data_IF_457011458631
#
_entry.id   IF_457011458631
#
_cell.length_a   1.000
_cell.length_b   1.000
_cell.length_c   1.000
_cell.angle_alpha   90.00
_cell.angle_beta   90.00
_cell.angle_gamma   90.00
#
_symmetry.space_group_name_H-M   'P 1'
#
loop_
_entity.id
_entity.type
_entity.pdbx_description
1 polymer ?
#
# COMPACT_ATOMS: atom_id res chain seq x y z
N UNK A 1 -15.27 -11.54 -27.07
CA UNK A 1 -16.19 -11.17 -25.21
C UNK A 1 -14.79 -10.97 -24.72
N UNK A 2 -14.70 -9.74 -23.64
CA UNK A 2 -13.79 -9.16 -22.86
C UNK A 2 -14.11 -8.35 -21.30
N UNK A 3 -15.19 -9.45 -21.42
CA UNK A 3 -16.07 -9.27 -19.83
C UNK A 3 -16.14 -10.23 -18.70
N UNK A 4 -15.84 -9.96 -17.55
CA UNK A 4 -16.20 -11.31 -16.74
C UNK A 4 -17.27 -10.95 -16.03
N UNK A 5 -17.78 -12.12 -15.94
CA UNK A 5 -18.80 -11.63 -14.95
C UNK A 5 -18.22 -12.69 -13.40
N UNK A 6 -18.23 -12.18 -12.79
CA UNK A 6 -18.69 -12.94 -11.42
C UNK A 6 -19.66 -13.89 -10.84
N UNK A 7 -19.35 -15.17 -10.74
CA UNK A 7 -20.41 -15.77 -10.23
C UNK A 7 -21.20 -15.52 -8.64
N UNK A 8 -20.15 -15.36 -7.96
CA UNK A 8 -20.15 -14.93 -6.84
C UNK A 8 -19.43 -13.69 -6.15
N UNK A 9 -20.29 -13.02 -5.26
CA UNK A 9 -20.16 -11.79 -4.53
C UNK A 9 -18.54 -11.81 -4.25
N UNK A 10 -17.30 -10.86 -4.67
CA UNK A 10 -16.54 -10.57 -4.25
C UNK A 10 -16.40 -8.95 -3.62
N UNK A 11 -15.45 -8.92 -2.48
CA UNK A 11 -15.30 -7.29 -1.97
C UNK A 11 -13.57 -7.53 -1.79
N UNK A 12 -13.36 -6.57 -2.06
CA UNK A 12 -12.48 -5.35 -1.54
C UNK A 12 -12.45 -5.61 0.63
N UNK A 13 -11.08 -6.40 0.86
CA UNK A 13 -11.27 -6.03 2.15
C UNK A 13 -10.72 -5.40 2.69
N UNK A 14 -9.93 -4.62 2.40
CA UNK A 14 -8.94 -3.86 2.68
C UNK A 14 -7.84 -3.39 1.44
N UNK A 15 -7.54 -1.86 1.60
CA UNK A 15 -6.11 -1.33 0.96
C UNK A 15 -5.30 -0.77 2.03
N UNK A 16 -4.09 -0.88 1.26
CA UNK A 16 -2.99 0.10 2.30
C UNK A 16 -1.96 1.11 0.96
N UNK A 17 -1.76 1.80 1.78
CA UNK A 17 -0.97 3.16 0.82
C UNK A 17 0.35 3.65 1.55
N UNK A 18 1.30 3.41 0.72
CA UNK A 18 2.12 4.28 1.20
C UNK A 18 3.50 5.53 0.38
N UNK A 19 3.51 6.23 0.49
CA UNK A 19 3.62 7.01 -0.90
C UNK A 19 4.87 8.06 -0.20
N UNK A 20 5.68 8.97 -0.84
CA UNK A 20 6.71 9.84 -1.00
C UNK A 20 5.96 11.07 -0.34
N UNK A 21 7.28 12.38 -0.26
CA UNK A 21 6.33 13.59 0.49
C UNK A 21 5.83 14.39 -0.74
N UNK A 22 6.52 14.14 -1.92
CA UNK A 22 5.49 14.91 -3.50
C UNK A 22 4.04 14.56 -3.12
N UNK A 23 3.64 13.17 -2.98
CA UNK A 23 2.37 13.03 -3.24
C UNK A 23 1.80 13.43 -1.72
N UNK A 24 2.76 13.18 -1.19
CA UNK A 24 1.84 14.09 0.34
C UNK A 24 1.78 15.32 0.69
N UNK A 25 2.59 16.33 -0.25
CA UNK A 25 2.30 17.75 -0.51
C UNK A 25 0.59 17.61 -1.22
N UNK A 26 0.11 16.89 -1.99
CA UNK A 26 -0.73 16.65 -2.51
C UNK A 26 -2.31 17.00 -1.91
N UNK A 27 -3.03 17.29 -2.32
CA UNK A 27 -4.71 17.61 -1.82
C UNK A 27 -5.48 16.23 -1.22
N UNK A 28 -4.44 14.72 -1.26
CA UNK A 28 -5.19 14.08 -0.62
C UNK A 28 -4.10 13.19 -0.12
N UNK A 29 -2.84 14.26 0.46
CA UNK A 29 -2.42 13.40 1.43
C UNK A 29 -2.88 12.66 2.70
N UNK A 30 -3.90 13.22 3.35
CA UNK A 30 -4.67 12.63 4.36
C UNK A 30 -5.44 11.40 4.18
N UNK A 31 -5.40 10.62 3.15
CA UNK A 31 -6.27 9.88 2.93
C UNK A 31 -4.93 8.64 2.50
N UNK A 32 -3.65 8.92 2.21
CA UNK A 32 -2.62 7.69 2.56
C UNK A 32 -2.22 7.07 3.51
N UNK A 33 -2.22 5.57 3.76
CA UNK A 33 -2.13 5.27 4.92
C UNK A 33 -0.85 5.64 6.07
N UNK A 34 0.64 6.05 4.61
CA UNK A 34 1.79 6.30 5.37
C UNK A 34 2.17 7.32 4.78
N UNK A 35 2.66 8.91 4.75
CA UNK A 35 3.31 9.69 4.06
C UNK A 35 4.86 9.43 4.47
N UNK A 36 5.52 9.23 3.49
CA UNK A 36 7.62 9.14 3.72
C UNK A 36 7.74 10.66 4.12
N UNK A 37 8.91 11.11 5.15
CA UNK A 37 9.68 12.58 5.10
C UNK A 37 10.30 12.38 4.22
N UNK A 38 10.68 11.54 3.59
CA UNK A 38 11.76 11.80 2.58
C UNK A 38 11.86 10.38 1.89
N UNK A 39 12.58 10.45 0.34
CA UNK A 39 12.64 9.21 -0.94
C UNK A 39 13.62 8.16 -0.55
N UNK A 40 14.22 8.15 1.15
CA UNK A 40 15.08 7.01 1.33
C UNK A 40 14.71 6.09 2.39
N UNK A 41 13.65 6.52 2.93
CA UNK A 41 12.91 5.97 4.00
C UNK A 41 14.25 4.86 4.83
N UNK A 42 14.95 5.40 5.05
CA UNK A 42 16.06 4.66 5.93
C UNK A 42 16.68 3.52 5.49
N UNK A 43 16.52 3.44 3.81
CA UNK A 43 16.92 2.46 3.15
C UNK A 43 18.82 2.88 2.63
N UNK A 44 19.08 1.67 1.92
CA UNK A 44 20.71 2.34 1.35
C UNK A 44 20.70 2.98 0.17
N UNK A 45 19.07 2.33 -0.81
CA UNK A 45 19.04 3.19 -2.42
C UNK A 45 17.41 2.93 -2.37
N UNK A 46 17.44 4.21 -3.08
CA UNK A 46 15.52 3.89 -3.69
C UNK A 46 14.87 2.64 -4.58
N UNK A 47 16.15 1.91 -4.75
CA UNK A 47 15.19 0.37 -5.13
C UNK A 47 15.08 -0.72 -4.10
N UNK A 48 15.76 -0.68 -2.73
CA UNK A 48 15.30 -0.92 -1.69
C UNK A 48 14.35 0.05 -1.03
N UNK A 49 14.35 1.27 -0.70
CA UNK A 49 13.48 1.54 -0.02
C UNK A 49 11.74 1.76 -0.89
N UNK A 50 11.63 1.59 -1.96
CA UNK A 50 10.67 1.45 -2.80
C UNK A 50 9.72 -0.21 -2.39
N UNK A 51 11.20 -1.76 -2.66
CA UNK A 51 11.15 -2.79 -1.86
C UNK A 51 9.97 -2.67 -0.80
N UNK A 52 10.70 -2.15 0.63
CA UNK A 52 10.31 -1.97 1.60
C UNK A 52 9.04 -1.36 1.92
N UNK A 53 8.48 -0.38 0.56
CA UNK A 53 7.34 0.19 0.79
C UNK A 53 5.75 -0.67 0.13
N UNK A 54 6.57 -1.23 -0.99
CA UNK A 54 5.76 -2.54 -1.58
C UNK A 54 5.83 -3.42 -0.33
N UNK A 55 6.53 -4.15 0.31
CA UNK A 55 5.79 -4.70 1.25
C UNK A 55 5.52 -4.29 2.66
N UNK A 56 5.68 -3.00 2.96
CA UNK A 56 4.59 -2.99 3.77
C UNK A 56 3.72 -2.57 3.57
N UNK A 57 2.86 -2.04 2.75
CA UNK A 57 2.11 -1.93 2.14
C UNK A 57 1.27 -3.27 2.22
N UNK A 58 1.89 -3.87 1.16
CA UNK A 58 1.08 -5.55 1.57
C UNK A 58 0.95 -5.70 3.31
N UNK A 59 2.02 -5.64 3.73
CA UNK A 59 1.74 -6.22 5.35
C UNK A 59 0.50 -5.29 6.08
N UNK A 60 0.28 -4.22 5.55
CA UNK A 60 -0.61 -3.11 5.97
C UNK A 60 -1.69 -3.26 5.93
N UNK A 61 -2.02 -3.89 4.61
CA UNK A 61 -3.32 -3.93 4.36
C UNK A 61 -3.48 -6.09 5.08
N UNK A 62 -2.93 -6.49 5.08
CA UNK A 62 -3.30 -7.86 5.47
C UNK A 62 -3.90 -7.65 7.16
N UNK A 63 -3.18 -6.25 7.70
CA UNK A 63 -3.27 -6.25 9.10
C UNK A 63 -4.92 -5.27 8.99
N UNK A 64 -4.72 -4.58 8.27
CA UNK A 64 -5.90 -3.50 8.08
C UNK A 64 -7.34 -4.58 7.97
N UNK A 65 -7.03 -5.69 7.38
CA UNK A 65 -8.11 -6.88 6.77
C UNK A 65 -8.79 -7.22 8.61
N UNK A 66 -7.37 -7.12 9.26
CA UNK A 66 -7.59 -8.02 10.69
C UNK A 66 -7.53 -9.31 10.25
N UNK A 67 -6.45 -9.64 9.35
CA UNK A 67 -5.78 -10.96 9.61
C UNK A 67 -4.43 -11.02 9.54
N UNK A 68 -3.77 -12.78 9.31
CA UNK A 68 -2.56 -12.73 9.85
C UNK A 68 -1.45 -13.21 8.74
N UNK A 69 0.02 -12.85 8.25
CA UNK A 69 0.47 -14.02 7.75
C UNK A 69 0.39 -15.51 7.99
N UNK A 70 0.10 -15.94 7.16
CA UNK A 70 0.50 -17.51 7.15
C UNK A 70 1.89 -17.75 7.03
N UNK A 71 2.41 -18.43 7.76
CA UNK A 71 4.29 -18.74 7.95
C UNK A 71 4.46 -19.86 6.94
#
# INVERSE_FOLDING_TARGET
MRTFQLSNPIYLKSGFTIVGPKEGDGNFADKFDIVLKNDIWCEKSYEKCESKMHRDAVSGAIKKAGLKREN
#
